data_IF_568984500056
#
_entry.id   IF_568984500056
#
_cell.length_a   1.000
_cell.length_b   1.000
_cell.length_c   1.000
_cell.angle_alpha   90.00
_cell.angle_beta   90.00
_cell.angle_gamma   90.00
#
_symmetry.space_group_name_H-M   'P 1'
#
loop_
_entity.id
_entity.type
_entity.pdbx_description
1 polymer ?
#
# COMPACT_ATOMS: atom_id res chain seq x y z
N UNK A 1 -19.85 -9.17 11.07
CA UNK A 1 -18.74 -9.00 10.44
C UNK A 1 -18.12 -8.22 11.61
N UNK A 2 -16.63 -8.87 11.99
CA UNK A 2 -15.61 -8.71 13.48
C UNK A 2 -14.51 -7.82 12.33
N UNK A 3 -14.09 -6.85 13.27
CA UNK A 3 -13.00 -6.18 12.78
C UNK A 3 -11.41 -6.73 13.36
N UNK A 4 -10.82 -7.05 11.95
CA UNK A 4 -9.34 -7.58 12.41
C UNK A 4 -8.23 -6.71 12.75
N UNK A 5 -8.08 -6.44 13.74
CA UNK A 5 -6.78 -5.92 14.25
C UNK A 5 -5.80 -6.83 15.46
N UNK A 6 -4.92 -7.82 14.78
CA UNK A 6 -4.21 -8.35 15.89
C UNK A 6 -2.67 -7.80 15.74
N UNK A 7 -1.96 -8.23 16.69
CA UNK A 7 -0.75 -8.17 17.18
C UNK A 7 0.39 -8.37 15.68
N UNK A 8 0.03 -9.84 15.55
CA UNK A 8 0.94 -10.08 14.05
C UNK A 8 0.42 -9.29 12.56
N UNK A 9 -0.71 -8.39 12.62
CA UNK A 9 -0.89 -7.20 11.28
C UNK A 9 0.10 -6.37 12.08
N UNK A 10 0.02 -6.13 13.17
CA UNK A 10 0.67 -4.35 13.74
C UNK A 10 1.71 -4.62 13.38
N UNK A 11 2.75 -5.94 14.00
CA UNK A 11 3.71 -6.26 13.52
C UNK A 11 4.44 -5.75 12.20
N UNK A 12 3.89 -7.09 11.07
CA UNK A 12 3.84 -7.02 10.04
C UNK A 12 3.38 -5.49 9.41
N UNK A 13 2.74 -4.59 9.63
CA UNK A 13 2.57 -3.27 8.94
C UNK A 13 3.62 -2.59 9.51
N UNK A 14 4.31 -2.60 10.93
CA UNK A 14 5.58 -2.07 11.21
C UNK A 14 6.55 -2.11 10.80
N UNK A 15 6.94 -3.51 10.69
CA UNK A 15 8.19 -3.94 9.78
C UNK A 15 7.90 -3.66 8.23
N UNK A 16 7.15 -3.77 7.68
CA UNK A 16 7.29 -4.08 6.06
C UNK A 16 6.92 -3.00 5.60
N UNK A 17 6.33 -2.03 6.02
CA UNK A 17 6.24 -0.11 5.20
C UNK A 17 7.46 0.26 5.58
N UNK A 18 7.86 0.25 6.64
CA UNK A 18 8.85 1.06 7.36
C UNK A 18 10.46 0.50 6.90
N UNK A 19 10.60 -0.35 6.57
CA UNK A 19 11.61 -1.04 5.65
C UNK A 19 11.74 -0.98 4.04
N UNK A 20 10.44 -0.84 3.84
CA UNK A 20 10.58 -0.13 2.18
C UNK A 20 10.68 1.47 1.85
N UNK A 21 10.29 2.06 2.76
CA UNK A 21 9.97 2.84 2.76
C UNK A 21 11.27 3.83 3.21
N UNK A 22 11.81 2.76 4.29
CA UNK A 22 13.25 3.49 4.62
C UNK A 22 14.36 2.75 3.57
N UNK A 23 14.39 2.10 2.54
CA UNK A 23 15.10 1.61 1.83
C UNK A 23 15.06 2.73 0.74
N UNK A 24 13.96 3.52 0.34
CA UNK A 24 13.49 3.79 -0.66
C UNK A 24 13.81 5.73 -0.70
N UNK A 25 13.68 5.85 1.08
CA UNK A 25 14.43 6.91 1.47
C UNK A 25 15.78 7.38 1.13
N UNK A 26 16.55 5.95 1.89
CA UNK A 26 17.59 5.94 1.62
C UNK A 26 18.59 5.89 -0.10
N UNK A 27 18.01 5.42 -0.64
CA UNK A 27 18.02 5.78 -2.20
C UNK A 27 18.22 6.88 -2.81
N UNK A 28 16.83 7.89 -2.33
CA UNK A 28 17.02 9.20 -2.87
C UNK A 28 17.95 10.26 -2.02
N UNK A 29 18.35 9.67 -0.84
CA UNK A 29 18.83 10.80 -0.11
C UNK A 29 18.05 11.28 0.43
N UNK A 30 17.11 11.02 0.81
CA UNK A 30 15.84 11.94 1.96
C UNK A 30 15.09 10.85 3.04
N UNK A 31 16.60 10.59 3.65
CA UNK A 31 16.24 9.83 4.82
C UNK A 31 16.35 10.54 5.84
N UNK A 32 14.98 10.45 6.95
CA UNK A 32 14.57 10.98 7.76
C UNK A 32 14.07 9.90 9.39
N UNK A 33 14.66 10.75 10.39
CA UNK A 33 14.25 9.74 11.62
C UNK A 33 12.97 10.13 11.84
N UNK A 34 12.43 10.93 11.77
CA UNK A 34 11.33 11.58 11.83
C UNK A 34 9.89 10.92 10.42
N UNK A 35 10.46 10.78 9.72
CA UNK A 35 9.85 9.59 8.16
C UNK A 35 10.03 8.16 8.76
N UNK A 36 10.71 7.88 9.19
CA UNK A 36 10.45 6.40 9.45
C UNK A 36 10.04 6.07 10.82
N UNK A 37 9.97 7.02 11.93
CA UNK A 37 8.95 6.65 12.60
C UNK A 37 7.66 6.80 12.52
N UNK A 38 7.18 7.69 11.65
CA UNK A 38 5.88 8.50 11.39
C UNK A 38 5.36 7.26 10.62
N UNK A 39 6.43 6.31 9.48
CA UNK A 39 5.74 5.62 8.61
C UNK A 39 6.01 4.20 9.29
N UNK A 40 6.72 4.20 10.43
CA UNK A 40 6.41 3.07 11.55
C UNK A 40 4.97 2.75 12.16
N UNK A 41 4.76 4.48 12.81
CA UNK A 41 3.58 4.67 13.28
C UNK A 41 1.44 4.16 12.47
N UNK A 42 2.01 4.83 11.35
CA UNK A 42 1.45 4.39 10.39
C UNK A 42 0.86 3.22 9.81
N UNK A 43 2.30 2.16 9.45
CA UNK A 43 2.02 1.02 9.30
C UNK A 43 1.45 0.14 10.48
N UNK A 44 1.87 0.50 11.63
CA UNK A 44 1.57 -0.25 12.89
C UNK A 44 -0.05 -0.39 13.23
N UNK A 45 -0.38 1.24 12.82
CA UNK A 45 -1.95 1.41 13.00
C UNK A 45 -2.93 1.21 11.91
N UNK A 46 -3.14 2.73 11.08
CA UNK A 46 -4.01 2.93 10.11
C UNK A 46 -3.92 1.52 9.00
N UNK A 47 -2.49 1.04 8.34
CA UNK A 47 -2.73 0.18 7.72
C UNK A 47 -2.50 -1.30 8.21
N UNK A 48 -2.13 -1.66 9.15
CA UNK A 48 -2.48 -2.70 9.65
C UNK A 48 -4.13 -3.01 10.41
N UNK A 49 -4.65 -1.97 10.53
CA UNK A 49 -6.39 -2.21 10.59
C UNK A 49 -7.25 -1.85 9.25
N UNK A 50 -6.87 -0.91 8.67
CA UNK A 50 -7.54 -0.99 7.56
C UNK A 50 -7.57 -1.77 6.34
N UNK A 51 -6.50 -2.45 5.85
CA UNK A 51 -6.16 -3.56 4.88
C UNK A 51 -6.58 -4.12 5.30
N UNK A 52 -6.13 -5.39 6.12
CA UNK A 52 -6.83 -6.82 6.46
C UNK A 52 -8.66 -6.57 6.67
N UNK A 53 -9.18 -5.62 7.11
CA UNK A 53 -10.44 -5.77 7.41
C UNK A 53 -11.02 -5.22 5.86
N UNK A 54 -10.88 -4.72 5.20
CA UNK A 54 -10.65 -4.25 3.37
C UNK A 54 -11.18 -5.66 2.73
N UNK A 55 -9.81 -6.55 3.23
CA UNK A 55 -10.00 -7.94 2.60
C UNK A 55 -10.94 -8.95 2.85
N UNK A 56 -11.19 -8.73 3.95
CA UNK A 56 -12.01 -9.62 4.50
C UNK A 56 -13.65 -9.20 4.06
N UNK A 57 -13.69 -7.72 4.23
CA UNK A 57 -15.05 -7.37 3.24
C UNK A 57 -15.07 -7.60 2.26
N UNK A 58 -14.32 -7.63 1.04
CA UNK A 58 -13.65 -8.22 -0.24
C UNK A 58 -14.30 -9.65 -0.49
N UNK A 59 -13.66 -10.70 0.95
CA UNK A 59 -13.83 -12.10 0.75
C UNK A 59 -15.50 -12.53 1.47
N UNK A 60 -15.82 -11.51 2.17
CA UNK A 60 -17.05 -11.78 2.35
C UNK A 60 -18.41 -11.57 1.30
N UNK A 61 -18.12 -10.08 0.89
CA UNK A 61 -18.81 -9.64 -0.44
C UNK A 61 -19.06 -10.55 -1.67
N UNK A 62 -17.93 -11.14 -1.98
CA UNK A 62 -17.65 -11.99 -3.26
C UNK A 62 -17.80 -13.43 -2.79
N UNK A 63 -18.42 -14.12 -2.35
CA UNK A 63 -19.03 -15.52 -1.59
C UNK A 63 -18.98 -16.21 -3.12
N UNK A 64 -18.37 -17.64 -3.17
CA UNK A 64 -18.64 -18.36 -4.43
C UNK A 64 -17.81 -18.86 -4.75
N UNK A 65 -17.90 -20.05 -5.98
CA UNK A 65 -16.26 -20.73 -6.67
C UNK A 65 -15.46 -19.47 -7.24
N UNK A 66 -14.59 -20.13 -7.25
CA UNK A 66 -13.47 -19.49 -7.90
C UNK A 66 -13.53 -18.99 -9.61
N UNK A 67 -14.76 -18.79 -9.93
CA UNK A 67 -15.31 -18.18 -11.67
C UNK A 67 -14.20 -17.27 -11.74
N UNK A 68 -14.06 -17.15 -12.89
CA UNK A 68 -13.00 -15.65 -13.63
C UNK A 68 -13.89 -14.66 -13.46
N UNK A 69 -14.99 -14.34 -13.68
CA UNK A 69 -15.61 -13.23 -13.12
C UNK A 69 -15.95 -12.51 -11.68
N UNK A 70 -15.94 -13.45 -10.59
CA UNK A 70 -15.51 -13.52 -9.14
C UNK A 70 -14.23 -12.98 -8.56
N UNK A 71 -13.11 -14.14 -9.48
CA UNK A 71 -11.86 -13.35 -9.43
C UNK A 71 -11.45 -11.83 -10.08
N UNK A 72 -12.20 -11.22 -11.11
CA UNK A 72 -11.78 -10.30 -11.60
C UNK A 72 -12.48 -8.78 -10.50
N UNK A 73 -13.80 -9.78 -9.80
CA UNK A 73 -14.56 -8.55 -9.42
C UNK A 73 -13.63 -8.06 -7.83
N UNK A 74 -12.79 -9.70 -7.17
CA UNK A 74 -11.78 -9.14 -6.53
C UNK A 74 -10.64 -8.31 -6.30
N UNK A 75 -10.44 -8.47 -7.66
CA UNK A 75 -8.62 -7.55 -7.55
C UNK A 75 -9.42 -6.43 -8.20
N UNK A 76 -10.70 -6.28 -8.82
CA UNK A 76 -11.42 -4.92 -8.91
C UNK A 76 -11.69 -4.29 -7.99
N UNK A 77 -12.45 -4.68 -6.96
CA UNK A 77 -12.68 -4.09 -5.80
C UNK A 77 -10.94 -3.84 -4.79
N UNK A 78 -10.04 -4.34 -4.85
CA UNK A 78 -9.01 -4.10 -4.40
C UNK A 78 -8.65 -3.16 -4.99
N UNK A 79 -8.06 -2.84 -6.07
CA UNK A 79 -7.49 -1.95 -7.07
C UNK A 79 -8.59 -0.70 -6.88
N UNK A 80 -10.04 -0.30 -6.04
CA UNK A 80 -10.23 1.17 -5.83
C UNK A 80 -10.21 1.31 -4.83
N UNK A 81 -10.01 0.37 -3.93
CA UNK A 81 -9.63 0.56 -2.51
C UNK A 81 -8.02 1.12 -2.78
N UNK A 82 -7.24 0.75 -3.26
CA UNK A 82 -5.16 1.05 -3.84
C UNK A 82 -5.64 2.16 -4.95
N UNK A 83 -6.99 3.18 -4.75
CA UNK A 83 -7.13 4.27 -5.88
C UNK A 83 -5.96 5.41 -5.76
N UNK A 84 -6.70 6.33 -6.38
CA UNK A 84 -5.40 7.42 -6.32
C UNK A 84 -5.43 7.90 -5.07
N UNK A 85 -6.26 7.96 -4.31
CA UNK A 85 -6.62 8.60 -2.64
C UNK A 85 -5.77 8.15 -1.58
N UNK A 86 -5.46 6.66 -2.02
CA UNK A 86 -4.97 5.72 -0.85
C UNK A 86 -3.24 6.26 -1.22
N UNK A 87 -3.07 6.47 -2.18
CA UNK A 87 -1.63 6.42 -3.22
C UNK A 87 -1.34 8.27 -2.30
N UNK A 88 -2.35 9.27 -3.08
CA UNK A 88 -2.25 10.10 -2.22
C UNK A 88 -1.73 10.92 -0.89
N UNK A 89 -2.60 9.84 -0.03
CA UNK A 89 -2.88 9.78 1.11
C UNK A 89 -1.36 9.33 2.15
N UNK A 90 -0.95 7.89 1.35
CA UNK A 90 0.59 7.56 1.59
C UNK A 90 1.65 8.74 1.74
N UNK A 91 1.33 9.64 0.20
CA UNK A 91 2.09 10.39 -0.18
C UNK A 91 2.64 11.44 0.83
N UNK A 92 1.26 12.00 1.41
CA UNK A 92 0.80 12.98 2.49
C UNK A 92 1.72 12.53 3.66
N UNK A 93 1.66 11.36 4.14
CA UNK A 93 1.89 10.96 5.20
C UNK A 93 3.41 11.14 4.79
N UNK A 94 4.35 10.38 3.95
CA UNK A 94 5.46 10.72 3.54
C UNK A 94 5.81 12.19 4.24
N UNK A 95 4.97 13.41 3.29
CA UNK A 95 5.36 14.57 3.13
C UNK A 95 5.38 15.10 4.36
N UNK A 96 4.29 14.84 5.53
CA UNK A 96 4.25 15.25 6.98
C UNK A 96 5.33 14.61 7.83
N UNK A 97 5.92 13.71 7.91
CA UNK A 97 6.56 12.90 8.65
C UNK A 97 8.15 13.55 8.23
N UNK A 98 8.48 13.86 6.76
CA UNK A 98 9.21 14.26 6.40
C UNK A 98 9.40 15.41 6.53
N UNK A 99 9.13 16.41 7.57
CA UNK A 99 8.70 17.92 7.60
C UNK A 99 8.86 18.77 6.44
N UNK A 100 8.26 17.76 5.09
CA UNK A 100 8.04 18.88 3.88
C UNK A 100 6.38 19.40 4.12
N UNK A 101 5.74 20.21 4.85
CA UNK A 101 4.44 20.70 5.01
C UNK A 101 4.25 21.79 3.86
N UNK A 102 5.19 22.42 3.52
CA UNK A 102 4.72 23.44 1.93
C UNK A 102 4.79 22.61 0.76
N UNK A 103 5.09 21.38 1.18
CA UNK A 103 4.88 20.51 -0.24
C UNK A 103 3.55 20.08 -0.16
N UNK A 104 3.19 20.19 0.60
CA UNK A 104 1.59 18.91 1.12
C UNK A 104 0.24 20.28 0.35
N UNK A 105 -0.04 19.22 -0.72
CA UNK A 105 -0.80 20.29 -2.14
C UNK A 105 -1.57 19.17 -2.69
N UNK A 106 -2.43 20.36 -3.37
CA UNK A 106 -3.61 19.10 -4.43
C UNK A 106 -2.86 18.39 -5.58
N UNK A 107 -1.45 18.91 -5.80
CA UNK A 107 -1.02 18.29 -6.46
C UNK A 107 -0.32 16.71 -6.57
N UNK A 108 -0.27 16.55 -4.90
CA UNK A 108 -0.53 14.91 -4.10
C UNK A 108 -0.83 14.17 -5.09
N UNK A 109 -2.62 14.64 -5.24
CA UNK A 109 -3.21 13.93 -6.02
C UNK A 109 -3.26 13.95 -7.76
N UNK A 110 -2.68 14.59 -8.31
CA UNK A 110 -2.28 14.95 -9.73
C UNK A 110 -1.29 13.71 -9.61
N UNK A 111 -0.12 13.70 -8.92
CA UNK A 111 0.93 12.66 -8.84
C UNK A 111 0.44 11.37 -8.75
N UNK A 112 -0.69 10.98 -7.50
CA UNK A 112 -0.69 10.03 -7.11
C UNK A 112 -1.76 9.17 -8.31
N UNK A 113 -2.46 9.78 -9.50
CA UNK A 113 -3.01 9.85 -10.32
C UNK A 113 -2.48 8.86 -11.01
N UNK A 114 -1.58 9.52 -11.78
CA UNK A 114 -0.44 9.20 -12.51
C UNK A 114 0.18 7.88 -12.53
N UNK A 115 0.91 7.74 -11.55
CA UNK A 115 1.31 7.18 -10.70
C UNK A 115 0.38 5.73 -10.69
N UNK A 116 -0.99 5.67 -10.41
CA UNK A 116 -1.49 5.11 -9.99
C UNK A 116 -1.58 4.29 -11.58
N UNK A 117 -2.33 5.34 -12.52
CA UNK A 117 -2.71 4.69 -13.78
C UNK A 117 -1.09 4.44 -14.36
N UNK A 118 0.16 4.68 -14.54
CA UNK A 118 1.43 3.50 -15.13
C UNK A 118 1.61 2.50 -14.32
N UNK A 119 0.93 2.16 -13.00
CA UNK A 119 1.16 0.98 -12.33
C UNK A 119 0.01 0.33 -12.42
N UNK A 120 -1.44 0.28 -13.50
CA UNK A 120 -2.16 0.04 -13.67
C UNK A 120 -1.88 -1.90 -14.04
N UNK A 121 -0.61 -2.22 -14.89
CA UNK A 121 -0.68 -3.37 -15.61
C UNK A 121 -0.39 -4.29 -14.53
N UNK A 122 0.64 -3.15 -13.39
CA UNK A 122 1.66 -4.25 -12.33
C UNK A 122 0.80 -4.30 -11.39
N UNK A 123 -0.12 -3.75 -10.67
CA UNK A 123 -0.78 -3.53 -8.99
C UNK A 123 -2.49 -4.53 -9.55
N UNK A 124 -2.97 -4.54 -11.04
CA UNK A 124 -3.73 -5.11 -11.06
C UNK A 124 -3.17 -6.76 -10.77
N UNK A 125 -2.23 -7.34 -11.76
CA UNK A 125 -2.21 -8.24 -11.86
C UNK A 125 -1.53 -8.82 -10.36
N UNK A 126 -0.96 -8.02 -9.45
CA UNK A 126 -0.34 -8.21 -7.86
C UNK A 126 -1.54 -8.24 -7.02
N UNK A 127 -2.58 -7.80 -7.51
CA UNK A 127 -4.22 -7.66 -6.64
C UNK A 127 -5.04 -9.22 -7.19
N UNK A 128 -4.18 -9.72 -8.46
CA UNK A 128 -5.17 -10.50 -8.81
C UNK A 128 -4.90 -11.90 -8.33
N UNK A 129 -3.51 -11.72 -8.28
CA UNK A 129 -2.77 -12.65 -7.49
C UNK A 129 -3.00 -13.05 -5.93
N UNK A 130 -3.01 -11.42 -4.81
CA UNK A 130 -3.17 -11.63 -3.81
C UNK A 130 -4.51 -11.77 -3.24
N UNK A 131 -5.89 -11.39 -4.23
CA UNK A 131 -7.36 -12.12 -3.81
C UNK A 131 -7.25 -13.50 -3.95
N UNK A 132 -6.89 -13.91 -5.20
CA UNK A 132 -7.08 -15.36 -5.72
C UNK A 132 -6.39 -16.49 -5.13
N UNK A 133 -5.08 -16.52 -4.90
CA UNK A 133 -4.22 -16.67 -4.40
C UNK A 133 -3.81 -17.30 -2.82
N UNK A 134 -3.63 -15.92 -2.65
CA UNK A 134 -3.20 -15.80 -1.35
C UNK A 134 -4.39 -16.67 -0.25
N UNK A 135 -4.37 -17.08 0.95
CA UNK A 135 -5.28 -17.23 1.91
C UNK A 135 -5.22 -15.96 2.30
N UNK A 136 -6.60 -15.86 2.90
CA UNK A 136 -7.26 -14.60 3.91
C UNK A 136 -6.13 -14.24 4.77
N UNK A 137 -5.38 -14.98 5.57
CA UNK A 137 -4.59 -14.62 6.36
C UNK A 137 -3.35 -13.95 6.07
N UNK A 138 -2.63 -14.43 4.55
CA UNK A 138 -1.71 -13.54 4.33
C UNK A 138 -1.62 -12.71 3.14
N UNK A 139 -3.18 -12.57 3.07
CA UNK A 139 -2.98 -11.26 2.01
C UNK A 139 -2.85 -9.72 2.76
N UNK A 140 -3.07 -9.54 3.33
CA UNK A 140 -2.36 -7.84 4.13
C UNK A 140 -0.46 -8.09 3.81
N UNK A 141 0.03 -9.17 4.28
CA UNK A 141 1.50 -9.63 4.14
C UNK A 141 2.19 -9.13 2.85
N UNK A 142 1.40 -10.21 2.00
CA UNK A 142 1.68 -10.15 0.42
C UNK A 142 1.75 -8.70 0.05
N UNK A 143 0.23 -8.31 0.22
CA UNK A 143 0.28 -6.50 -0.07
C UNK A 143 0.92 -5.87 0.65
N UNK A 144 1.25 -5.33 1.25
CA UNK A 144 2.40 -4.67 2.47
C UNK A 144 3.71 -5.28 1.74
N UNK A 145 3.98 -6.57 1.60
CA UNK A 145 5.18 -6.83 0.87
C UNK A 145 5.43 -6.00 -0.25
N UNK A 146 4.32 -5.78 -1.41
CA UNK A 146 4.63 -5.54 -2.80
C UNK A 146 4.16 -4.02 -2.75
N UNK A 147 3.52 -3.17 -1.79
CA UNK A 147 3.80 -1.91 -1.36
C UNK A 147 4.72 -1.79 -1.16
N UNK A 148 6.01 -2.39 -0.35
CA UNK A 148 7.31 -2.07 -0.17
C UNK A 148 8.28 -2.41 -1.20
N UNK A 149 8.04 -3.15 -1.80
CA UNK A 149 8.79 -3.63 -3.17
C UNK A 149 8.51 -2.62 -4.21
N UNK A 150 7.28 -2.01 -4.30
CA UNK A 150 6.94 -0.82 -5.10
C UNK A 150 7.35 0.57 -4.77
N UNK A 151 7.77 0.67 -3.47
CA UNK A 151 8.38 2.08 -3.12
C UNK A 151 9.72 2.16 -3.41
N UNK A 152 10.16 0.80 -3.62
CA UNK A 152 11.94 0.88 -3.54
C UNK A 152 12.42 1.12 -5.47
N UNK A 153 10.84 0.29 -6.01
CA UNK A 153 11.49 0.56 -7.32
C UNK A 153 11.45 2.11 -8.07
N UNK A 154 10.24 2.90 -7.19
CA UNK A 154 10.18 4.07 -7.70
C UNK A 154 10.92 4.97 -6.88
N UNK A 155 11.74 4.39 -5.96
CA UNK A 155 12.95 5.72 -5.52
C UNK A 155 14.14 4.70 -6.43
N UNK A 156 14.41 3.71 -6.94
CA UNK A 156 15.44 3.41 -8.01
C UNK A 156 15.39 4.22 -8.82
N UNK A 157 14.05 4.27 -9.68
CA UNK A 157 13.92 4.88 -11.11
C UNK A 157 13.70 6.18 -11.16
N UNK A 158 13.46 6.72 -10.05
CA UNK A 158 13.86 8.38 -9.79
C UNK A 158 15.26 8.63 -9.60
N UNK A 159 15.95 7.71 -9.10
CA UNK A 159 17.73 7.98 -8.92
C UNK A 159 17.81 7.66 -10.52
N UNK A 160 17.86 6.78 -11.01
CA UNK A 160 18.70 6.55 -12.58
C UNK A 160 17.85 7.16 -13.44
N UNK A 161 16.97 7.25 -13.77
CA UNK A 161 16.06 8.19 -15.08
C UNK A 161 16.03 9.49 -15.03
N UNK A 162 16.90 10.05 -14.08
CA UNK A 162 16.90 11.37 -14.11
C UNK A 162 17.34 12.09 -15.41
#
# INVERSE_FOLDING_TARGET
MSFIYTRANIVRGLLIYTIGDTVAALLQGSFSLTRMLGMMLIGATVYAFEVPNYFQYIAHKITGPNSFLNSLKRTGMSMLYFSPLWVARHLLFIKLFSGHWNEISWDLLRVASLSFMYNIPVSASANYFIQNKLPLHYRFMGSAIFSALMAVYYALAATWFK
#
